data_IF_391003699557
#
_entry.id   IF_391003699557
#
_cell.length_a   1.000
_cell.length_b   1.000
_cell.length_c   1.000
_cell.angle_alpha   90.00
_cell.angle_beta   90.00
_cell.angle_gamma   90.00
#
_symmetry.space_group_name_H-M   'P 1'
#
loop_
_entity.id
_entity.type
_entity.pdbx_description
1 polymer ?
#
# COMPACT_ATOMS: atom_id res chain seq x y z
N UNK A 1 20.32 0.69 3.99
CA UNK A 1 20.12 1.49 2.86
C UNK A 1 19.72 2.89 2.64
N UNK A 2 18.69 3.13 2.90
CA UNK A 2 17.65 4.53 3.37
C UNK A 2 18.05 5.02 3.92
N UNK A 3 18.19 6.82 4.14
CA UNK A 3 18.64 8.35 5.05
C UNK A 3 17.34 8.86 4.40
N UNK A 4 16.68 8.34 5.94
CA UNK A 4 15.24 9.09 5.85
C UNK A 4 15.32 10.44 6.86
N UNK A 5 14.77 11.25 6.62
CA UNK A 5 14.99 12.97 7.45
C UNK A 5 14.12 12.64 8.57
N UNK A 6 14.44 13.07 9.99
CA UNK A 6 13.28 12.47 10.89
C UNK A 6 12.00 13.41 10.97
N UNK A 7 12.53 14.31 10.33
CA UNK A 7 11.12 15.61 9.66
C UNK A 7 10.10 14.62 8.86
N UNK A 8 10.53 13.27 8.26
CA UNK A 8 9.32 12.73 7.29
C UNK A 8 8.59 11.89 8.15
N UNK A 9 8.72 11.43 9.31
CA UNK A 9 8.35 10.90 10.34
C UNK A 9 7.41 11.88 11.13
N UNK A 10 7.22 13.20 11.51
CA UNK A 10 6.35 13.67 11.73
C UNK A 10 5.48 14.21 11.08
N UNK A 11 5.42 13.62 9.77
CA UNK A 11 4.21 14.09 8.47
C UNK A 11 3.14 13.46 9.33
N UNK A 12 1.89 13.83 9.37
CA UNK A 12 0.64 13.04 10.42
C UNK A 12 0.53 11.57 9.13
N UNK A 13 0.15 11.68 7.75
CA UNK A 13 0.17 10.17 7.37
C UNK A 13 1.08 9.30 7.64
N UNK A 14 2.37 9.83 7.52
CA UNK A 14 3.76 8.92 8.05
C UNK A 14 3.53 8.49 9.09
N UNK A 15 3.36 9.03 10.51
CA UNK A 15 3.23 8.85 11.79
C UNK A 15 2.43 7.94 12.06
N UNK A 16 1.13 8.17 11.23
CA UNK A 16 -0.33 7.47 11.39
C UNK A 16 0.05 5.67 11.07
N UNK A 17 0.53 5.84 10.12
CA UNK A 17 1.02 4.72 9.32
C UNK A 17 2.01 4.31 9.92
N UNK A 18 3.08 4.61 10.26
CA UNK A 18 4.10 3.75 11.48
C UNK A 18 3.39 2.82 12.49
N UNK A 19 2.59 3.38 12.96
CA UNK A 19 1.47 3.09 14.21
C UNK A 19 0.57 1.67 14.43
N UNK A 20 0.53 1.17 12.80
CA UNK A 20 0.24 0.37 11.76
C UNK A 20 0.48 -0.89 12.12
N UNK A 21 2.37 -1.13 12.23
CA UNK A 21 3.53 -1.40 12.29
C UNK A 21 3.59 -2.61 13.70
N UNK A 22 3.12 -2.17 14.55
CA UNK A 22 3.36 -2.70 15.75
C UNK A 22 2.18 -3.80 16.02
N UNK A 23 1.28 -4.11 15.86
CA UNK A 23 0.59 -5.17 16.17
C UNK A 23 0.47 -6.11 14.73
N UNK A 24 1.19 -5.97 13.75
CA UNK A 24 1.36 -6.35 12.40
C UNK A 24 1.73 -8.00 12.49
N UNK A 25 1.34 -8.47 12.27
CA UNK A 25 1.67 -10.50 11.99
C UNK A 25 1.49 -10.41 10.94
N UNK A 26 2.95 -10.74 10.04
CA UNK A 26 3.31 -10.97 8.73
C UNK A 26 2.71 -11.83 7.85
N UNK A 27 2.25 -13.48 9.16
CA UNK A 27 2.28 -14.47 8.57
C UNK A 27 0.37 -14.31 8.31
N UNK A 28 0.59 -14.71 6.77
CA UNK A 28 -1.10 -14.95 6.12
C UNK A 28 -1.46 -16.23 6.04
N UNK A 29 -0.83 -17.48 6.65
CA UNK A 29 -1.37 -18.37 6.99
C UNK A 29 -2.71 -18.51 8.10
N UNK A 30 -1.97 -17.51 9.29
CA UNK A 30 -2.50 -17.36 10.68
C UNK A 30 -4.34 -16.25 10.64
N UNK A 31 -5.28 -16.55 11.22
CA UNK A 31 -6.12 -16.14 11.29
C UNK A 31 -5.99 -14.53 12.17
N UNK A 32 -6.35 -13.45 11.15
CA UNK A 32 -6.43 -12.49 12.08
C UNK A 32 -7.27 -11.86 13.09
N UNK A 33 -7.16 -11.77 13.81
CA UNK A 33 -8.02 -10.75 15.30
C UNK A 33 -7.72 -9.33 15.58
N UNK A 34 -8.63 -8.50 14.59
CA UNK A 34 -9.03 -7.64 14.52
C UNK A 34 -9.22 -6.76 15.97
N UNK A 35 -8.23 -6.24 16.28
CA UNK A 35 -9.02 -5.60 17.93
C UNK A 35 -9.42 -4.49 17.97
N UNK A 36 -10.04 -3.65 18.78
CA UNK A 36 -10.54 -2.72 19.02
C UNK A 36 -9.63 -1.24 18.62
N UNK A 37 -8.16 -1.49 19.06
CA UNK A 37 -6.98 -0.99 19.22
C UNK A 37 -6.52 -0.57 17.50
N UNK A 38 -6.40 -1.70 16.51
CA UNK A 38 -6.28 -1.66 15.25
C UNK A 38 -6.91 -0.90 14.42
N UNK A 39 -8.51 -1.28 14.57
CA UNK A 39 -9.85 -0.26 13.92
C UNK A 39 -9.17 1.21 14.41
N UNK A 40 -9.24 1.42 15.50
CA UNK A 40 -8.98 2.94 16.05
C UNK A 40 -7.49 3.27 14.91
N UNK A 41 -6.77 3.04 14.92
CA UNK A 41 -5.48 3.47 14.30
C UNK A 41 -5.44 3.54 12.67
N UNK A 42 -6.36 1.98 12.46
CA UNK A 42 -6.80 2.46 10.93
C UNK A 42 -7.82 3.24 10.11
N UNK A 43 -8.54 3.60 11.50
CA UNK A 43 -9.58 4.60 11.26
C UNK A 43 -8.70 6.32 11.27
N UNK A 44 -7.62 6.25 12.27
CA UNK A 44 -7.19 7.32 12.16
C UNK A 44 -6.33 7.91 11.49
N UNK A 45 -5.43 6.81 11.01
CA UNK A 45 -4.69 6.89 9.40
C UNK A 45 -5.57 6.94 7.99
N UNK A 46 -6.67 6.41 7.94
CA UNK A 46 -7.81 6.88 6.90
C UNK A 46 -8.28 8.35 7.44
N UNK A 47 -8.65 8.69 8.14
CA UNK A 47 -8.70 10.47 8.60
C UNK A 47 -7.78 10.82 8.58
N UNK A 48 -6.57 10.96 8.62
CA UNK A 48 -5.50 11.60 7.78
C UNK A 48 -4.81 11.09 6.34
N UNK A 49 -4.90 10.33 5.91
CA UNK A 49 -5.21 10.21 4.67
C UNK A 49 -6.60 11.50 3.94
N UNK A 50 -7.42 11.35 4.35
CA UNK A 50 -8.39 11.65 3.84
C UNK A 50 -8.80 13.44 3.81
N UNK A 51 -7.73 14.24 4.70
CA UNK A 51 -7.80 15.22 5.18
C UNK A 51 -6.57 16.20 3.59
N UNK A 52 -5.82 15.26 3.32
CA UNK A 52 -4.61 15.19 2.58
C UNK A 52 -4.91 16.24 1.06
N UNK A 53 -4.58 17.46 0.96
CA UNK A 53 -5.04 17.92 -0.61
C UNK A 53 -4.98 16.75 -1.94
N UNK A 54 -4.00 15.09 -1.60
CA UNK A 54 -4.13 14.56 -2.84
C UNK A 54 -5.18 13.29 -2.26
N UNK A 55 -5.54 12.74 -1.58
CA UNK A 55 -6.74 12.72 -1.20
C UNK A 55 -8.28 13.00 -2.03
N UNK A 56 -7.67 14.53 -1.42
CA UNK A 56 -9.18 15.39 -1.74
C UNK A 56 -9.46 15.45 -3.20
N UNK A 57 -8.37 15.70 -4.06
CA UNK A 57 -8.19 16.14 -5.31
C UNK A 57 -8.09 14.22 -5.86
N UNK A 58 -8.06 13.05 -5.61
CA UNK A 58 -8.79 11.50 -6.08
C UNK A 58 -10.00 11.66 -5.82
N UNK A 59 -10.72 11.82 -4.77
CA UNK A 59 -12.01 12.10 -4.71
C UNK A 59 -12.70 12.76 -5.58
N UNK A 60 -12.68 14.30 -5.55
CA UNK A 60 -13.03 15.14 -6.39
C UNK A 60 -13.15 13.95 -8.12
N UNK A 61 -11.83 13.89 -8.29
CA UNK A 61 -11.54 12.83 -9.74
C UNK A 61 -12.67 11.65 -9.99
N UNK A 62 -12.64 10.82 -9.30
CA UNK A 62 -13.29 9.86 -8.85
C UNK A 62 -14.97 9.89 -9.19
N UNK A 63 -15.09 10.96 -8.36
CA UNK A 63 -16.79 11.63 -8.45
C UNK A 63 -17.10 12.21 -9.63
N UNK A 64 -15.87 13.03 -10.32
CA UNK A 64 -16.78 13.44 -11.23
C UNK A 64 -16.11 12.49 -12.84
N UNK A 65 -15.49 11.36 -12.31
CA UNK A 65 -16.23 10.28 -13.30
C UNK A 65 -17.15 9.27 -12.67
N UNK A 66 -17.58 9.49 -11.98
CA UNK A 66 -18.92 8.23 -11.99
C UNK A 66 -18.06 7.01 -11.23
N UNK A 67 -17.19 6.84 -10.35
CA UNK A 67 -16.56 5.75 -10.16
C UNK A 67 -16.42 5.50 -8.56
N UNK A 68 -16.94 6.54 -7.66
CA UNK A 68 -16.99 6.54 -6.09
C UNK A 68 -18.27 7.21 -6.06
N UNK A 69 -19.35 7.16 -4.98
CA UNK A 69 -20.26 7.80 -4.46
C UNK A 69 -19.56 9.63 -4.27
N UNK A 70 -20.91 10.58 -4.76
CA UNK A 70 -20.64 11.44 -4.48
C UNK A 70 -20.41 12.13 -2.94
N UNK A 71 -21.00 11.12 -1.93
CA UNK A 71 -21.02 12.04 -0.78
C UNK A 71 -19.84 11.53 0.22
N UNK A 72 -19.16 12.08 1.26
CA UNK A 72 -17.92 11.64 2.00
C UNK A 72 -17.74 10.93 2.44
N UNK A 73 -19.47 10.23 3.16
CA UNK A 73 -19.29 9.27 3.64
C UNK A 73 -19.36 8.15 2.53
N UNK A 74 -19.74 8.10 1.93
CA UNK A 74 -19.71 7.06 1.00
C UNK A 74 -18.59 6.78 0.34
N UNK A 75 -17.66 7.93 -0.14
CA UNK A 75 -15.92 7.87 -0.28
C UNK A 75 -15.64 7.20 0.97
N UNK A 76 -15.42 7.75 1.90
CA UNK A 76 -14.97 7.08 2.90
C UNK A 76 -15.28 5.33 2.99
N UNK A 77 -16.42 4.84 3.06
CA UNK A 77 -16.74 3.91 3.11
C UNK A 77 -15.92 2.69 1.87
N UNK A 78 -15.87 3.16 0.86
CA UNK A 78 -15.38 2.43 -0.22
C UNK A 78 -14.40 2.46 0.00
N UNK A 79 -13.31 3.40 0.48
CA UNK A 79 -11.85 3.28 0.90
C UNK A 79 -11.93 2.21 1.71
N UNK A 80 -12.37 2.22 3.44
CA UNK A 80 -12.73 1.38 4.57
C UNK A 80 -12.49 -0.14 3.44
N UNK A 81 -13.59 -0.44 2.77
CA UNK A 81 -14.08 -1.79 2.23
C UNK A 81 -12.58 -2.27 1.31
N UNK A 82 -12.69 -1.42 0.30
CA UNK A 82 -11.31 -1.34 -0.99
C UNK A 82 -10.08 -2.12 0.12
N UNK A 83 -9.39 -1.37 1.11
CA UNK A 83 -8.35 -1.57 1.67
C UNK A 83 -8.30 -2.10 2.96
N UNK A 84 -9.22 -2.19 3.77
CA UNK A 84 -8.84 -2.69 5.03
C UNK A 84 -10.39 -4.00 5.11
N UNK A 85 -11.18 -3.93 4.42
CA UNK A 85 -11.45 -5.41 4.26
C UNK A 85 -10.73 -6.58 4.60
N UNK A 86 -10.72 -7.13 5.66
CA UNK A 86 -9.96 -8.45 5.83
C UNK A 86 -10.47 -9.85 5.12
N UNK A 87 -9.88 -10.55 4.50
CA UNK A 87 -10.15 -11.82 3.67
C UNK A 87 -9.14 -12.82 3.53
N UNK A 88 -9.93 -14.21 3.48
CA UNK A 88 -8.67 -15.04 3.33
C UNK A 88 -7.44 -14.35 2.10
N UNK A 89 -6.39 -14.86 2.81
CA UNK A 89 -4.89 -14.46 1.28
C UNK A 89 -4.12 -15.78 1.54
N UNK A 90 -4.39 -16.25 2.82
CA UNK A 90 -3.80 -17.64 2.91
C UNK A 90 -5.01 -18.68 2.52
N UNK A 91 -4.98 -20.07 3.50
CA UNK A 91 -5.88 -20.49 2.88
C UNK A 91 -7.12 -20.12 3.35
N UNK A 92 -8.45 -21.13 4.01
CA UNK A 92 -10.33 -20.85 4.36
C UNK A 92 -10.43 -19.96 5.35
N UNK A 93 -8.76 -18.88 6.10
CA UNK A 93 -9.19 -18.65 7.00
C UNK A 93 -8.88 -16.67 6.54
N UNK A 94 -9.51 -15.73 7.27
CA UNK A 94 -9.44 -14.41 6.71
C UNK A 94 -8.19 -14.15 7.93
N UNK A 95 -7.20 -13.50 6.88
CA UNK A 95 -5.63 -13.66 7.61
C UNK A 95 -5.25 -11.84 7.30
N UNK A 96 -5.54 -11.31 6.42
CA UNK A 96 -4.94 -9.97 6.05
C UNK A 96 -5.60 -9.36 5.13
N UNK A 97 -5.76 -8.29 5.59
CA UNK A 97 -6.51 -6.82 4.55
C UNK A 97 -5.54 -6.18 2.79
N UNK A 98 -6.29 -6.00 2.15
CA UNK A 98 -5.53 -5.23 0.87
C UNK A 98 -4.58 -4.71 1.08
N UNK A 99 -4.65 -3.77 2.43
CA UNK A 99 -3.53 -2.59 3.09
C UNK A 99 -2.17 -3.35 3.35
N UNK A 100 -2.51 -3.90 4.27
CA UNK A 100 -1.21 -4.68 4.75
C UNK A 100 -0.58 -5.44 3.61
N UNK A 101 -1.41 -6.19 2.88
CA UNK A 101 -0.60 -7.26 1.92
C UNK A 101 0.70 -5.95 0.80
N UNK A 102 -0.10 -5.02 0.60
CA UNK A 102 0.60 -3.50 -0.23
C UNK A 102 1.54 -3.19 0.80
N UNK A 103 1.45 -2.70 1.43
CA UNK A 103 1.77 -1.71 2.42
C UNK A 103 2.85 -2.22 3.71
N UNK A 104 3.09 -3.31 4.20
CA UNK A 104 3.14 -4.26 4.83
C UNK A 104 4.05 -5.28 4.13
N UNK A 105 3.08 -6.57 3.87
CA UNK A 105 3.49 -7.63 3.11
C UNK A 105 3.26 -8.62 3.86
N UNK A 106 3.26 -10.05 3.13
CA UNK A 106 3.35 -10.74 4.10
C UNK A 106 3.92 -12.60 3.60
N UNK A 107 4.03 -13.24 4.56
CA UNK A 107 5.17 -14.48 4.26
C UNK A 107 3.97 -15.26 4.20
N UNK A 108 3.80 -15.62 2.86
CA UNK A 108 3.11 -17.12 2.78
C UNK A 108 3.42 -18.30 2.47
N UNK A 109 3.97 -19.49 2.32
CA UNK A 109 4.50 -20.64 2.34
C UNK A 109 6.39 -20.89 1.64
N UNK A 110 6.60 -19.48 2.71
CA UNK A 110 7.96 -19.37 2.72
C UNK A 110 8.65 -18.26 1.61
N UNK A 111 6.94 -17.54 0.86
CA UNK A 111 7.25 -16.30 0.21
C UNK A 111 7.25 -15.24 0.40
N UNK A 112 7.62 -13.92 0.09
CA UNK A 112 7.37 -12.88 0.38
C UNK A 112 6.21 -12.63 -1.23
N UNK A 113 5.06 -12.61 -0.25
CA UNK A 113 3.79 -11.75 -0.91
C UNK A 113 3.81 -10.30 -0.98
N UNK A 114 3.58 -9.49 -1.95
CA UNK A 114 3.02 -7.93 -1.32
C UNK A 114 4.59 -7.41 -0.90
N UNK A 115 4.65 -6.38 0.23
CA UNK A 115 5.73 -6.00 0.54
C UNK A 115 6.20 -4.71 -0.60
N UNK A 116 4.97 -3.52 -1.12
CA UNK A 116 5.47 -2.66 -1.74
C UNK A 116 5.99 -0.86 -1.23
N UNK A 117 5.95 -1.06 -0.23
CA UNK A 117 5.90 0.24 0.45
C UNK A 117 7.28 0.55 0.94
N UNK A 118 8.35 1.61 0.78
CA UNK A 118 9.30 2.21 1.18
C UNK A 118 9.52 2.79 2.66
N UNK A 119 8.43 2.88 3.02
CA UNK A 119 8.55 3.49 4.66
C UNK A 119 8.63 2.06 5.62
N UNK A 120 7.81 1.19 5.37
CA UNK A 120 7.83 -0.42 6.06
C UNK A 120 8.97 -0.88 5.83
N UNK A 121 9.38 -0.70 4.33
CA UNK A 121 10.83 -1.40 3.69
C UNK A 121 12.06 -1.02 4.81
N UNK A 122 12.09 0.71 5.55
CA UNK A 122 13.27 1.61 6.20
C UNK A 122 12.66 0.98 7.16
N UNK A 123 11.70 0.92 7.77
CA UNK A 123 11.41 0.11 9.31
C UNK A 123 12.00 -1.42 9.24
N UNK A 124 11.58 -2.30 8.65
CA UNK A 124 12.00 -3.73 9.20
C UNK A 124 13.47 -3.40 8.57
N UNK A 125 13.93 -2.89 7.58
CA UNK A 125 15.62 -2.85 7.62
C UNK A 125 16.16 -2.02 9.10
N UNK A 126 15.87 -0.88 9.90
CA UNK A 126 15.67 -0.51 10.55
C UNK A 126 16.12 -1.72 12.15
N UNK A 127 15.03 -1.84 11.86
CA UNK A 127 14.89 -3.48 12.77
C UNK A 127 15.63 -4.52 12.31
N UNK A 128 16.28 -4.62 11.55
CA UNK A 128 17.27 -5.87 10.98
C UNK A 128 16.29 -7.14 11.01
N UNK A 129 15.24 -6.98 10.13
CA UNK A 129 14.80 -8.07 9.66
C UNK A 129 14.60 -7.94 7.93
N UNK A 130 14.81 -6.84 7.48
CA UNK A 130 15.07 -6.67 5.95
C UNK A 130 16.57 -6.65 5.94
N UNK A 131 17.22 -7.58 5.14
CA UNK A 131 18.56 -7.29 4.45
C UNK A 131 18.36 -6.99 2.90
N UNK A 132 18.74 -5.61 2.26
CA UNK A 132 18.66 -5.73 0.92
C UNK A 132 20.61 -6.52 0.17
N UNK A 133 19.44 -6.84 -1.12
CA UNK A 133 20.73 -7.93 -1.84
C UNK A 133 21.25 -7.00 -2.92
N UNK A 134 20.50 -5.99 -3.65
CA UNK A 134 20.60 -5.02 -4.99
C UNK A 134 19.33 -4.12 -5.46
N UNK A 135 19.60 -3.86 -6.48
CA UNK A 135 18.50 -3.24 -7.56
C UNK A 135 18.70 -3.86 -8.61
N UNK A 136 18.15 -3.77 -9.83
CA UNK A 136 17.85 -3.84 -11.04
C UNK A 136 17.78 -3.09 -12.14
N UNK A 137 16.86 -2.15 -11.21
CA UNK A 137 16.12 -0.83 -12.10
C UNK A 137 15.88 -0.13 -11.41
N UNK A 138 16.18 1.62 -11.75
CA UNK A 138 15.44 2.93 -11.16
C UNK A 138 15.25 3.62 -12.22
N UNK A 139 14.07 4.33 -11.50
CA UNK A 139 13.24 5.58 -12.53
C UNK A 139 12.78 6.18 -11.47
N UNK A 140 13.70 7.53 -11.52
CA UNK A 140 14.12 8.68 -10.59
C UNK A 140 12.92 9.68 -11.29
N UNK A 141 12.18 10.36 -10.25
CA UNK A 141 11.33 11.56 -10.81
C UNK A 141 11.89 12.75 -10.58
N UNK A 142 11.96 14.11 -11.55
CA UNK A 142 12.48 15.10 -11.45
C UNK A 142 12.72 15.79 -10.18
N UNK A 143 13.47 16.68 -9.79
CA UNK A 143 13.74 17.34 -8.93
C UNK A 143 14.08 16.85 -7.67
N UNK A 144 14.92 15.19 -8.16
CA UNK A 144 14.81 14.28 -6.46
C UNK A 144 13.46 14.12 -5.64
N UNK A 145 12.35 14.29 -5.96
CA UNK A 145 11.19 13.89 -5.53
C UNK A 145 10.41 12.52 -5.30
N UNK A 146 11.65 11.59 -6.02
CA UNK A 146 11.66 10.04 -5.30
C UNK A 146 11.81 9.31 -6.66
N UNK A 147 11.95 8.18 -6.54
CA UNK A 147 11.84 6.98 -7.28
C UNK A 147 11.42 5.60 -7.24
N UNK A 148 11.65 5.24 -8.33
CA UNK A 148 10.48 3.77 -8.80
C UNK A 148 11.80 2.69 -8.74
N UNK A 149 12.35 1.62 -7.67
CA UNK A 149 13.51 0.79 -7.64
C UNK A 149 13.10 -0.33 -7.78
N UNK A 150 13.52 -1.00 -8.62
CA UNK A 150 13.08 -2.77 -8.76
C UNK A 150 14.10 -3.49 -7.46
N UNK A 151 14.23 -4.01 -6.94
CA UNK A 151 14.82 -3.84 -5.65
C UNK A 151 14.91 -5.80 -5.57
N UNK A 152 15.99 -5.98 -5.12
CA UNK A 152 15.97 -7.66 -4.64
C UNK A 152 16.11 -7.57 -2.97
N UNK A 153 15.51 -8.17 -2.29
CA UNK A 153 15.98 -8.54 -0.63
C UNK A 153 15.68 -9.90 -0.04
N UNK A 154 16.20 -10.07 1.50
CA UNK A 154 15.51 -10.69 2.29
C UNK A 154 14.80 -10.37 3.43
N UNK A 155 13.89 -11.15 3.92
CA UNK A 155 12.99 -10.30 4.76
C UNK A 155 12.70 -11.11 5.86
N UNK A 156 13.49 -11.41 7.18
CA UNK A 156 12.62 -12.98 8.01
C UNK A 156 13.34 -14.12 7.64
N UNK A 157 14.69 -13.99 6.72
CA UNK A 157 15.03 -15.05 6.21
C UNK A 157 14.61 -15.56 5.03
N UNK A 158 13.65 -15.09 4.35
CA UNK A 158 12.78 -15.43 2.84
C UNK A 158 13.50 -14.33 1.81
N UNK A 159 13.76 -14.78 0.79
CA UNK A 159 14.33 -14.31 -0.02
C UNK A 159 13.22 -13.31 -1.15
N UNK A 160 13.16 -12.14 -1.48
CA UNK A 160 12.24 -11.79 -2.80
C UNK A 160 13.17 -11.38 -3.79
N UNK A 161 13.54 -12.33 -4.64
CA UNK A 161 14.55 -12.31 -5.95
C UNK A 161 13.81 -10.90 -6.55
N UNK A 162 12.49 -10.30 -6.54
CA UNK A 162 12.02 -9.18 -7.24
C UNK A 162 11.03 -8.64 -6.48
N UNK A 163 11.01 -7.49 -6.35
CA UNK A 163 10.25 -6.23 -5.73
C UNK A 163 9.89 -5.11 -6.79
N UNK A 164 8.94 -4.22 -7.11
CA UNK A 164 8.74 -2.94 -7.00
C UNK A 164 8.85 -2.27 -5.93
N UNK A 165 9.28 -0.99 -6.12
CA UNK A 165 8.75 -0.61 -4.62
C UNK A 165 8.60 1.00 -5.39
N UNK A 166 7.60 2.24 -5.11
CA UNK A 166 8.30 3.94 -4.67
C UNK A 166 9.17 4.34 -3.25
N UNK A 167 9.83 4.76 -3.63
CA UNK A 167 11.19 5.43 -2.46
C UNK A 167 11.22 6.81 -2.60
N UNK A 168 10.36 7.46 -1.13
CA UNK A 168 10.06 8.96 -1.28
C UNK A 168 9.29 9.21 -1.41
N UNK A 169 7.93 8.85 -1.64
CA UNK A 169 7.08 8.84 -2.07
C UNK A 169 5.91 8.89 -0.65
N UNK A 170 4.82 9.96 -0.45
CA UNK A 170 3.80 9.76 0.75
C UNK A 170 2.76 8.59 0.93
N UNK A 171 2.59 8.42 1.69
CA UNK A 171 1.40 7.49 2.19
C UNK A 171 0.11 7.56 0.98
N UNK A 172 0.01 9.08 1.35
CA UNK A 172 -1.31 9.24 0.29
C UNK A 172 -1.41 9.19 -1.30
N UNK A 173 -0.09 9.42 -1.80
CA UNK A 173 0.01 9.36 -3.14
C UNK A 173 0.32 8.19 -3.69
N UNK A 174 0.73 6.91 -3.03
CA UNK A 174 0.90 5.75 -3.56
C UNK A 174 -0.56 5.17 -2.94
N UNK A 175 -1.67 5.22 -1.97
CA UNK A 175 -2.62 4.58 -2.11
C UNK A 175 -3.58 5.61 -2.96
N UNK A 176 -3.76 6.76 -3.13
CA UNK A 176 -4.33 7.39 -4.46
C UNK A 176 -4.25 6.74 -5.78
N UNK A 177 -2.62 6.80 -6.24
CA UNK A 177 -2.52 6.04 -7.49
C UNK A 177 -2.99 4.94 -7.72
N UNK A 178 -2.79 3.88 -6.23
CA UNK A 178 -3.54 2.54 -6.52
C UNK A 178 -5.15 2.34 -6.39
N UNK A 179 -5.86 3.05 -5.62
CA UNK A 179 -6.88 3.50 -5.83
C UNK A 179 -7.62 4.35 -7.03
N UNK A 180 -7.49 4.91 -7.78
CA UNK A 180 -7.59 5.15 -8.96
C UNK A 180 -7.28 4.38 -10.27
N UNK A 181 -6.26 3.16 -10.07
CA UNK A 181 -6.14 2.28 -11.01
C UNK A 181 -6.61 1.26 -10.48
N UNK A 182 -7.29 0.79 -9.35
CA UNK A 182 -8.25 -0.54 -8.93
C UNK A 182 -9.62 0.26 -9.47
N UNK A 183 -10.07 1.39 -9.53
CA UNK A 183 -11.50 1.81 -9.62
C UNK A 183 -11.79 1.84 -11.26
N UNK A 184 -10.60 2.78 -12.08
CA UNK A 184 -10.94 3.08 -13.05
C UNK A 184 -10.36 1.64 -14.19
N UNK A 185 -9.37 0.86 -13.90
CA UNK A 185 -9.06 -0.22 -14.72
C UNK A 185 -8.21 -1.24 -13.93
N UNK A 186 -9.56 -1.93 -13.27
CA UNK A 186 -9.72 -2.93 -12.63
C UNK A 186 -8.59 -4.10 -13.33
N UNK A 187 -8.02 -4.76 -12.58
CA UNK A 187 -7.14 -6.11 -13.00
C UNK A 187 -6.50 -5.83 -14.81
N UNK A 188 -6.11 -4.77 -14.75
CA UNK A 188 -5.19 -4.28 -15.50
C UNK A 188 -4.17 -3.38 -15.38
N UNK A 189 -3.29 -3.57 -16.45
CA UNK A 189 -2.22 -2.40 -16.43
C UNK A 189 -2.69 -1.06 -16.59
N UNK A 190 -3.19 -0.34 -15.94
CA UNK A 190 -2.70 0.96 -15.68
C UNK A 190 -1.88 2.24 -15.58
N UNK A 191 -1.52 2.95 -17.10
CA UNK A 191 -0.62 3.61 -17.41
C UNK A 191 -0.79 4.82 -16.69
N UNK A 192 0.82 5.13 -16.07
CA UNK A 192 0.43 6.30 -15.38
C UNK A 192 1.73 7.33 -15.82
N UNK A 193 1.76 8.56 -15.67
CA UNK A 193 2.36 9.49 -16.16
C UNK A 193 2.54 10.83 -14.68
N UNK A 194 3.65 10.22 -14.37
CA UNK A 194 4.25 11.57 -12.85
C UNK A 194 5.53 11.95 -12.73
N UNK A 195 5.89 12.93 -12.99
CA UNK A 195 6.57 14.05 -13.05
C UNK A 195 7.54 13.55 -14.22
N UNK A 196 6.72 13.49 -15.15
CA UNK A 196 7.37 13.48 -16.72
C UNK A 196 8.23 11.99 -17.08
N UNK A 197 7.52 10.81 -16.25
CA UNK A 197 8.02 9.62 -16.16
C UNK A 197 6.79 8.94 -16.37
N UNK A 198 7.07 8.11 -17.59
CA UNK A 198 5.51 7.00 -18.14
C UNK A 198 6.18 5.73 -17.25
N UNK A 199 5.47 5.00 -16.50
CA UNK A 199 5.26 3.57 -16.17
C UNK A 199 3.78 3.09 -15.59
N UNK A 200 3.82 1.53 -15.40
CA UNK A 200 2.28 1.21 -15.20
C UNK A 200 2.43 1.37 -13.78
N UNK A 201 1.19 0.89 -13.37
CA UNK A 201 0.43 0.38 -11.97
C UNK A 201 -0.01 -0.80 -12.48
N UNK A 202 -0.13 -2.03 -11.73
CA UNK A 202 -1.00 -3.13 -11.54
C UNK A 202 -1.27 -3.22 -10.26
N UNK A 203 -2.73 -3.47 -10.39
CA UNK A 203 -3.79 -3.35 -9.66
C UNK A 203 -4.65 -5.24 -9.45
N UNK A 204 -4.95 -5.40 -8.60
CA UNK A 204 -5.56 -6.66 -8.50
C UNK A 204 -6.58 -6.26 -7.62
N UNK A 205 -8.17 -6.83 -8.23
CA UNK A 205 -9.56 -6.41 -7.43
C UNK A 205 -10.43 -7.50 -7.52
N UNK A 206 -11.21 -7.85 -6.64
CA UNK A 206 -11.97 -8.89 -6.95
C UNK A 206 -13.21 -8.40 -6.10
N UNK A 207 -14.85 -8.91 -6.15
CA UNK A 207 -15.72 -8.74 -5.23
C UNK A 207 -15.66 -9.83 -4.04
N UNK A 208 -15.79 -9.73 -2.96
CA UNK A 208 -15.91 -10.23 -1.70
C UNK A 208 -17.09 -9.85 -1.05
N UNK A 209 -17.19 -11.00 -0.19
CA UNK A 209 -18.85 -10.85 0.54
C UNK A 209 -20.03 -9.37 0.68
N UNK A 210 -20.93 -9.33 0.57
CA UNK A 210 -21.70 -7.99 0.35
C UNK A 210 -21.56 -7.33 -0.62
N UNK A 211 -20.92 -8.27 -1.58
CA UNK A 211 -20.34 -7.08 -3.01
C UNK A 211 -20.01 -6.06 -3.04
N UNK A 212 -18.67 -6.45 -1.33
CA UNK A 212 -17.48 -5.65 -1.86
C UNK A 212 -16.31 -5.48 -2.43
N UNK A 213 -15.92 -4.25 -2.98
CA UNK A 213 -14.88 -4.51 -3.91
C UNK A 213 -13.67 -4.41 -3.13
N UNK A 214 -12.95 -5.37 -3.22
CA UNK A 214 -11.59 -4.97 -2.44
C UNK A 214 -10.37 -5.63 -3.12
N UNK A 215 -9.06 -4.82 -3.04
CA UNK A 215 -7.77 -4.87 -3.57
C UNK A 215 -7.31 -6.27 -3.08
N UNK A 216 -6.61 -6.87 -3.73
CA UNK A 216 -5.64 -8.01 -3.59
C UNK A 216 -4.36 -7.81 -3.75
N UNK A 217 -3.29 -6.83 -4.87
CA UNK A 217 -2.64 -6.58 -4.68
C UNK A 217 -2.03 -5.10 -5.91
N UNK A 218 -1.47 -4.27 -5.61
CA UNK A 218 -0.90 -3.01 -6.22
C UNK A 218 0.62 -2.78 -5.85
N UNK A 219 1.36 -2.55 -7.31
CA UNK A 219 2.25 -2.21 -6.98
C UNK A 219 2.91 -1.55 -8.76
N UNK A 220 3.94 -0.40 -8.77
CA UNK A 220 4.18 -0.52 -10.32
C UNK A 220 5.38 -1.14 -10.90
N UNK A 221 5.30 -1.35 -12.26
CA UNK A 221 5.77 -2.24 -13.24
C UNK A 221 6.74 -1.85 -13.71
N UNK A 222 7.41 -2.07 -13.77
CA UNK A 222 9.22 -1.34 -14.64
C UNK A 222 9.92 -2.46 -14.72
#
# INVERSE_FOLDING_TARGET
LLTVDSKAYEIPTVNKLLKLYDNYVPDATLQEDETPSEKSEEAAFLSALLSTPVIIETKTWLQSNGLTPSNDRGFRQQLEDLWFTVYPRGFKKRSSSGFEHVFLGELKNGEISGFHNWIFFNHEEKTKKVNYLGWRKIIDFPDKKGSIVKVTFNWTGTNKPTGTIFVGTSPELELALYTVCALAKPNRKCPISLGGKKFNLQTYTFIYKDNKTVISSAYPVV
#
